data_IF_198579245933
#
_entry.id   IF_198579245933
#
_cell.length_a   1.000
_cell.length_b   1.000
_cell.length_c   1.000
_cell.angle_alpha   90.00
_cell.angle_beta   90.00
_cell.angle_gamma   90.00
#
_symmetry.space_group_name_H-M   'P 1'
#
loop_
_entity.id
_entity.type
_entity.pdbx_description
1 polymer ?
#
# COMPACT_ATOMS: atom_id res chain seq x y z
N UNK A 1 43.98 -12.81 1.08
CA UNK A 1 43.02 -13.23 0.68
C UNK A 1 41.67 -12.56 1.07
N UNK A 2 40.89 -12.73 -0.05
CA UNK A 2 39.47 -11.55 0.07
C UNK A 2 38.71 -11.70 1.49
N UNK A 3 38.57 -11.00 2.20
CA UNK A 3 37.32 -10.42 3.14
C UNK A 3 36.20 -10.29 2.42
N UNK A 4 35.51 -11.69 2.18
CA UNK A 4 33.92 -11.58 1.49
C UNK A 4 33.36 -10.32 2.88
N UNK A 5 32.69 -9.30 1.70
CA UNK A 5 31.56 -8.80 2.23
C UNK A 5 30.29 -9.45 2.13
N UNK A 6 29.71 -9.70 3.91
CA UNK A 6 28.93 -10.35 3.87
C UNK A 6 27.79 -8.89 4.06
N UNK A 7 27.33 -8.89 2.31
CA UNK A 7 26.00 -7.62 2.28
C UNK A 7 24.93 -8.81 3.42
N UNK A 8 25.19 -7.84 4.08
CA UNK A 8 23.79 -8.34 5.44
C UNK A 8 22.21 -9.14 4.75
N UNK A 9 22.16 -9.70 5.35
CA UNK A 9 20.97 -10.62 5.08
C UNK A 9 20.15 -9.56 4.71
N UNK A 10 19.39 -9.61 3.41
CA UNK A 10 17.74 -10.05 3.13
C UNK A 10 17.36 -10.00 4.61
N UNK A 11 17.04 -9.02 5.19
CA UNK A 11 16.58 -8.41 6.25
C UNK A 11 15.03 -8.76 5.47
N UNK A 12 13.55 -8.94 5.40
CA UNK A 12 12.85 -9.27 4.94
C UNK A 12 12.68 -9.34 3.46
N UNK A 13 12.41 -10.26 2.75
CA UNK A 13 11.87 -10.57 2.01
C UNK A 13 10.07 -10.28 2.27
N UNK A 14 9.59 -8.90 1.85
CA UNK A 14 8.50 -8.64 2.54
C UNK A 14 6.97 -9.91 2.51
N UNK A 15 6.60 -9.69 2.96
CA UNK A 15 5.10 -10.38 3.77
C UNK A 15 4.88 -11.10 2.34
N UNK A 16 4.84 -10.33 1.18
CA UNK A 16 4.39 -11.05 -0.42
C UNK A 16 5.52 -11.63 -1.32
N UNK A 17 6.67 -11.29 -0.92
CA UNK A 17 8.07 -12.12 -1.71
C UNK A 17 8.19 -10.73 -2.39
N UNK A 18 8.13 -10.18 -2.57
CA UNK A 18 8.64 -8.25 -3.10
C UNK A 18 8.84 -7.46 -2.07
N UNK A 19 10.04 -6.63 -2.61
CA UNK A 19 10.39 -5.33 -1.96
C UNK A 19 9.47 -4.25 -2.26
N UNK A 20 9.17 -3.58 -1.46
CA UNK A 20 8.66 -2.35 -1.45
C UNK A 20 9.47 -1.13 -2.09
N UNK A 21 9.05 -0.61 -3.06
CA UNK A 21 10.03 0.68 -3.91
C UNK A 21 8.75 1.81 -3.50
N UNK A 22 9.38 2.84 -2.88
CA UNK A 22 8.87 4.25 -2.85
C UNK A 22 8.63 4.76 -4.42
N UNK A 23 7.11 5.18 -4.25
CA UNK A 23 6.60 5.46 -5.69
C UNK A 23 5.23 7.09 -4.88
N UNK A 24 4.80 7.97 -5.75
CA UNK A 24 4.25 8.58 -5.46
C UNK A 24 2.99 8.51 -5.73
N UNK A 25 1.71 8.89 -5.79
CA UNK A 25 0.50 9.33 -5.91
C UNK A 25 0.21 10.44 -5.49
N UNK A 26 -0.77 11.61 -6.56
CA UNK A 26 -1.14 12.54 -7.06
C UNK A 26 -2.59 12.84 -6.14
N UNK A 27 -3.01 12.80 -5.06
CA UNK A 27 -4.38 12.68 -5.05
C UNK A 27 -4.70 14.00 -3.70
N UNK A 28 -5.99 14.19 -3.58
CA UNK A 28 -6.81 15.60 -2.63
C UNK A 28 -6.14 15.31 -1.07
N UNK A 29 -6.05 16.48 -0.84
CA UNK A 29 -5.89 15.77 1.27
C UNK A 29 -6.74 15.52 1.31
N UNK A 30 -7.79 15.71 1.05
CA UNK A 30 -9.11 15.35 1.76
C UNK A 30 -9.40 13.40 1.51
N UNK A 31 -8.48 12.88 0.51
CA UNK A 31 -8.43 11.71 0.32
C UNK A 31 -7.13 11.06 1.22
N UNK A 32 -6.31 12.08 1.67
CA UNK A 32 -4.99 11.61 2.20
C UNK A 32 -5.89 11.51 3.29
N UNK A 33 -6.57 12.27 4.11
CA UNK A 33 -7.11 11.77 5.66
C UNK A 33 -8.14 11.28 5.69
N UNK A 34 -8.94 10.55 4.77
CA UNK A 34 -9.83 9.76 4.44
C UNK A 34 -8.72 8.22 4.55
N UNK A 35 -7.67 8.14 3.90
CA UNK A 35 -7.17 7.26 4.01
C UNK A 35 -6.41 6.95 5.09
N UNK A 36 -5.83 8.35 5.99
CA UNK A 36 -5.18 7.73 7.20
C UNK A 36 -6.16 7.08 8.53
N UNK A 37 -7.70 7.97 8.10
CA UNK A 37 -8.79 7.39 9.11
C UNK A 37 -9.18 5.99 8.92
N UNK A 38 -8.99 5.35 7.87
CA UNK A 38 -9.15 3.79 7.26
C UNK A 38 -8.16 3.09 7.80
N UNK A 39 -7.37 3.35 7.60
CA UNK A 39 -5.62 2.97 7.94
C UNK A 39 -5.90 2.78 9.55
N UNK A 40 -6.39 3.97 10.74
CA UNK A 40 -5.82 3.38 11.61
C UNK A 40 -7.10 2.65 12.23
N UNK A 41 -8.63 2.60 11.80
CA UNK A 41 -9.62 1.82 11.89
C UNK A 41 -9.10 -0.18 11.78
N UNK A 42 -8.08 -0.72 10.95
CA UNK A 42 -8.06 -1.40 10.36
C UNK A 42 -6.50 -1.85 11.08
N UNK A 43 -5.79 -0.91 12.35
CA UNK A 43 -4.90 -1.15 12.76
C UNK A 43 -3.61 -1.50 11.40
N UNK A 44 -3.46 -0.55 10.64
CA UNK A 44 -2.56 -0.48 9.55
C UNK A 44 -1.68 0.86 8.96
N UNK A 45 -0.83 0.88 8.91
CA UNK A 45 -0.22 2.01 8.20
C UNK A 45 -0.65 2.57 6.40
N UNK A 46 -0.30 3.79 5.88
CA UNK A 46 -2.11 4.06 4.92
C UNK A 46 -0.76 3.16 3.38
N UNK A 47 0.41 2.74 3.82
CA UNK A 47 1.41 2.56 2.44
C UNK A 47 0.36 0.71 2.08
N UNK A 48 0.35 0.37 3.48
CA UNK A 48 0.06 -1.73 3.74
C UNK A 48 -1.67 -1.71 3.89
N UNK A 49 -2.47 -0.49 3.99
CA UNK A 49 -4.10 -0.12 3.51
C UNK A 49 -4.07 -0.57 2.01
N UNK A 50 -3.25 0.62 1.23
CA UNK A 50 -3.19 0.62 0.16
C UNK A 50 -3.25 -0.64 -0.82
N UNK A 51 -2.13 -1.21 -0.12
CA UNK A 51 -1.44 -2.62 -0.86
C UNK A 51 -2.50 -4.16 -0.51
N UNK A 52 -3.42 -4.03 0.55
CA UNK A 52 -3.89 -4.78 1.13
C UNK A 52 -5.11 -4.63 0.22
N UNK A 53 -5.81 -3.61 0.19
CA UNK A 53 -6.96 -3.34 -0.77
C UNK A 53 -6.68 -3.45 -2.25
N UNK A 54 -5.49 -3.15 -3.21
CA UNK A 54 -5.32 -3.62 -4.12
C UNK A 54 -5.27 -4.89 -4.32
N UNK A 55 -4.98 -6.17 -3.46
CA UNK A 55 -4.49 -7.42 -3.31
C UNK A 55 -6.04 -8.05 -3.11
N UNK A 56 -7.24 -7.24 -2.42
CA UNK A 56 -8.65 -8.03 -1.97
C UNK A 56 -8.25 -8.44 -0.98
N UNK A 57 -7.29 -8.30 -0.42
CA UNK A 57 -7.12 -8.84 1.16
C UNK A 57 -8.08 -7.96 2.29
N UNK A 58 -8.69 -6.61 1.74
CA UNK A 58 -9.30 -5.63 2.53
C UNK A 58 -10.76 -5.43 1.47
N UNK A 59 -11.90 -5.48 2.05
CA UNK A 59 -12.76 -5.32 1.38
C UNK A 59 -13.49 -3.79 1.80
N UNK A 60 -13.76 -2.81 0.58
CA UNK A 60 -14.57 -1.74 1.53
C UNK A 60 -15.91 -1.88 0.90
N UNK A 61 -16.59 -2.25 2.25
CA UNK A 61 -18.11 -2.61 2.16
C UNK A 61 -19.11 -1.70 1.57
N UNK A 62 -19.62 -2.42 0.24
CA UNK A 62 -20.12 -1.22 -0.46
C UNK A 62 -19.63 -0.66 -1.54
N UNK A 63 -18.23 -0.95 -1.48
CA UNK A 63 -17.45 -0.46 -2.90
C UNK A 63 -17.93 -1.55 -3.50
N UNK A 64 -18.99 -0.67 -4.99
CA UNK A 64 -18.54 -1.28 -6.15
C UNK A 64 -17.85 0.08 -7.35
N UNK A 65 -16.85 -0.74 -7.72
CA UNK A 65 -16.10 0.11 -8.38
C UNK A 65 -16.95 0.23 -10.07
N UNK A 66 -17.85 1.18 -9.72
CA UNK A 66 -18.49 1.09 -10.84
C UNK A 66 -17.86 2.68 -11.71
N UNK A 67 -17.68 2.70 -13.21
CA UNK A 67 -17.40 3.59 -13.48
C UNK A 67 -18.39 4.65 -13.74
N UNK A 68 -18.74 5.48 -12.92
CA UNK A 68 -20.06 6.73 -13.26
C UNK A 68 -18.48 7.35 -14.25
N UNK A 69 -19.15 7.39 -15.74
CA UNK A 69 -18.37 8.23 -16.69
C UNK A 69 -18.46 10.04 -16.42
N UNK A 70 -17.79 10.38 -16.10
CA UNK A 70 -18.06 11.63 -16.13
C UNK A 70 -18.10 11.94 -17.46
N UNK A 71 -19.67 12.66 -17.86
CA UNK A 71 -20.02 13.25 -18.68
C UNK A 71 -19.16 14.69 -18.47
N UNK A 72 -18.23 14.57 -19.61
CA UNK A 72 -17.43 16.16 -20.24
C UNK A 72 -16.92 16.89 -19.59
#
# INVERSE_FOLDING_TARGET
MKRTKLYGNRAERGQYGETKSRVTLTVTQSAIDMLDQMAKEVDLNRSELVEQIARGMLEIKGGQLSRQQAAK
#
